data_IF_536355296585
#
_entry.id   IF_536355296585
#
_cell.length_a   1.000
_cell.length_b   1.000
_cell.length_c   1.000
_cell.angle_alpha   90.00
_cell.angle_beta   90.00
_cell.angle_gamma   90.00
#
_symmetry.space_group_name_H-M   'P 1'
#
loop_
_entity.id
_entity.type
_entity.pdbx_description
1 polymer ?
#
# COMPACT_ATOMS: atom_id res chain seq x y z
N UNK A 1 -14.53 -4.81 27.31
CA UNK A 1 -14.04 -3.68 26.41
C UNK A 1 -13.64 -4.34 25.52
N UNK A 2 -13.86 -4.71 23.79
CA UNK A 2 -13.21 -4.86 22.98
C UNK A 2 -11.98 -4.17 22.79
N UNK A 3 -10.85 -4.93 22.19
CA UNK A 3 -9.75 -4.03 22.24
C UNK A 3 -8.44 -4.82 20.97
N UNK A 4 -7.70 -4.08 20.11
CA UNK A 4 -6.48 -4.51 19.34
C UNK A 4 -5.59 -4.22 20.09
N UNK A 5 -4.97 -5.10 19.74
CA UNK A 5 -3.86 -5.59 20.42
C UNK A 5 -2.80 -5.57 18.95
N UNK A 6 -1.75 -4.62 18.67
CA UNK A 6 -0.64 -4.66 17.77
C UNK A 6 0.45 -5.18 18.25
N UNK A 7 1.21 -6.17 17.65
CA UNK A 7 2.67 -7.05 17.89
C UNK A 7 3.48 -6.84 17.18
N UNK A 8 4.39 -5.73 18.02
CA UNK A 8 5.82 -5.38 17.28
C UNK A 8 6.67 -6.13 16.74
N UNK A 9 6.77 -7.33 17.70
CA UNK A 9 7.99 -8.37 17.44
C UNK A 9 7.49 -9.04 15.81
N UNK A 10 6.00 -9.14 15.31
CA UNK A 10 5.37 -9.26 14.31
C UNK A 10 6.01 -8.49 13.51
N UNK A 11 5.34 -7.36 13.55
CA UNK A 11 5.68 -6.40 12.46
C UNK A 11 7.77 -5.99 11.97
N UNK A 12 8.31 -5.99 12.91
CA UNK A 12 9.09 -5.71 12.57
C UNK A 12 9.66 -7.22 12.13
N UNK A 13 9.89 -8.31 12.21
CA UNK A 13 10.00 -9.44 11.40
C UNK A 13 9.25 -9.31 10.12
N UNK A 14 8.54 -9.15 9.63
CA UNK A 14 7.48 -8.52 8.60
C UNK A 14 8.33 -7.51 7.61
N UNK A 15 8.73 -6.99 8.60
CA UNK A 15 9.63 -5.71 8.06
C UNK A 15 11.45 -5.97 7.59
N UNK A 16 11.77 -7.06 8.04
CA UNK A 16 12.70 -7.01 8.01
C UNK A 16 12.65 -8.23 7.03
N UNK A 17 11.98 -9.45 6.70
CA UNK A 17 11.46 -10.01 5.40
C UNK A 17 11.68 -8.76 4.29
N UNK A 18 10.72 -8.49 3.97
CA UNK A 18 10.34 -7.24 3.18
C UNK A 18 11.65 -6.58 2.84
N UNK A 19 12.26 -6.22 3.80
CA UNK A 19 13.96 -5.09 3.69
C UNK A 19 14.84 -5.79 3.15
N UNK A 20 14.72 -7.33 3.50
CA UNK A 20 15.56 -8.25 2.88
C UNK A 20 15.61 -8.35 1.01
N UNK A 21 14.41 -8.83 1.16
CA UNK A 21 14.03 -8.93 -0.45
C UNK A 21 14.08 -7.78 -1.10
N UNK A 22 14.12 -6.58 -0.68
CA UNK A 22 14.28 -5.40 -1.28
C UNK A 22 15.65 -4.77 -1.30
N UNK A 23 16.62 -5.52 -0.67
CA UNK A 23 17.98 -5.49 -0.05
C UNK A 23 18.49 -4.13 0.48
N UNK A 24 17.48 -3.49 0.83
CA UNK A 24 17.83 -2.46 1.78
C UNK A 24 16.41 -2.31 2.56
N UNK A 25 16.74 -1.44 3.62
CA UNK A 25 15.69 -0.61 4.22
C UNK A 25 15.04 0.24 3.47
N UNK A 26 16.23 1.30 3.25
CA UNK A 26 16.04 2.39 1.87
C UNK A 26 15.86 2.26 1.09
N UNK A 27 15.35 0.89 0.26
CA UNK A 27 14.62 0.28 -0.86
C UNK A 27 13.00 -0.08 -0.27
N UNK A 28 12.67 0.20 0.76
CA UNK A 28 11.56 0.06 1.44
C UNK A 28 10.21 1.55 1.60
N UNK A 29 9.18 1.45 1.11
CA UNK A 29 8.24 2.09 1.45
C UNK A 29 6.95 1.26 1.91
N UNK A 30 6.93 1.75 3.02
CA UNK A 30 5.55 1.02 3.69
C UNK A 30 4.29 1.45 3.53
N UNK A 31 3.51 0.90 3.15
CA UNK A 31 2.02 1.21 2.34
C UNK A 31 0.89 1.77 4.09
N UNK A 32 0.39 2.62 4.31
CA UNK A 32 -0.57 3.51 5.07
C UNK A 32 -2.08 3.80 5.13
N UNK A 33 -2.27 3.77 3.80
CA UNK A 33 -3.61 3.99 3.59
C UNK A 33 -4.51 3.80 4.42
N UNK A 34 -5.97 3.91 4.50
CA UNK A 34 -6.54 3.13 4.95
C UNK A 34 -6.35 3.13 6.33
N UNK A 35 -6.14 4.04 7.28
CA UNK A 35 -5.67 3.52 8.50
C UNK A 35 -4.96 2.79 8.88
N UNK A 36 -3.76 2.90 7.92
CA UNK A 36 -2.93 1.63 7.91
C UNK A 36 -3.59 -0.04 7.77
N UNK A 37 -4.44 -0.06 6.62
CA UNK A 37 -5.26 -1.27 7.00
C UNK A 37 -5.85 -1.79 8.27
N UNK A 38 -6.44 -0.62 8.53
CA UNK A 38 -7.18 -0.69 9.93
C UNK A 38 -6.31 -1.05 11.16
N UNK A 39 -4.96 -1.18 11.01
CA UNK A 39 -4.18 -0.89 11.85
C UNK A 39 -4.06 -0.05 13.28
N UNK A 40 -4.53 1.20 12.64
CA UNK A 40 -3.85 2.55 12.85
C UNK A 40 -2.60 3.67 12.80
N UNK A 41 -2.95 4.19 11.50
CA UNK A 41 -1.84 4.80 10.93
C UNK A 41 -0.81 5.58 12.05
N UNK A 42 -0.76 5.96 12.87
CA UNK A 42 0.18 6.61 13.46
C UNK A 42 1.30 5.75 14.29
N UNK A 43 0.29 4.19 14.85
CA UNK A 43 0.81 3.19 15.56
C UNK A 43 1.86 2.92 14.53
N UNK A 44 1.51 2.40 13.42
CA UNK A 44 2.61 1.80 12.65
C UNK A 44 3.28 2.38 11.79
N UNK A 45 3.24 3.69 12.09
CA UNK A 45 3.96 5.12 11.62
C UNK A 45 5.39 5.13 12.00
N UNK A 46 4.98 5.13 13.99
CA UNK A 46 5.84 4.71 14.61
C UNK A 46 7.06 3.57 15.18
N UNK A 47 5.87 2.77 14.64
CA UNK A 47 6.94 1.26 14.65
C UNK A 47 7.71 1.02 13.60
N UNK A 48 7.31 1.60 12.28
CA UNK A 48 7.56 1.71 11.08
C UNK A 48 9.46 2.33 11.10
N UNK A 49 8.73 3.91 11.91
CA UNK A 49 10.20 4.65 11.79
C UNK A 49 11.15 4.07 12.44
N UNK A 50 10.69 3.69 14.02
CA UNK A 50 11.57 2.67 15.22
C UNK A 50 12.62 2.02 14.40
N UNK A 51 11.55 0.80 13.69
CA UNK A 51 12.23 -0.14 12.50
C UNK A 51 13.73 0.85 11.53
N UNK A 52 13.74 1.67 11.24
CA UNK A 52 14.59 2.28 10.51
C UNK A 52 13.81 2.63 9.16
N UNK A 53 12.78 2.54 8.61
CA UNK A 53 11.90 2.69 7.73
C UNK A 53 12.19 3.94 7.50
N UNK A 54 12.38 4.99 5.86
CA UNK A 54 12.31 6.55 5.95
C UNK A 54 10.91 6.98 5.35
N UNK A 55 10.69 5.72 4.22
CA UNK A 55 9.83 6.09 3.26
C UNK A 55 8.13 5.52 3.46
N UNK A 56 7.33 6.00 3.33
CA UNK A 56 5.72 6.03 3.28
C UNK A 56 4.76 6.12 1.84
N UNK A 57 4.40 5.71 2.18
CA UNK A 57 2.82 5.79 0.88
C UNK A 57 1.46 5.99 1.80
N UNK A 58 0.35 7.12 1.14
CA UNK A 58 -0.61 7.14 1.76
C UNK A 58 -1.64 7.62 1.05
N UNK A 59 -2.91 7.39 0.85
CA UNK A 59 -3.67 7.94 0.12
C UNK A 59 -3.85 9.51 -0.06
N UNK A 60 -4.10 10.08 0.98
CA UNK A 60 -4.61 11.36 1.29
C UNK A 60 -3.67 12.49 1.94
N UNK A 61 -3.96 13.42 1.48
CA UNK A 61 -2.59 14.73 2.47
C UNK A 61 -3.44 14.79 3.78
N UNK A 62 -4.38 14.28 4.27
CA UNK A 62 -4.68 14.13 5.62
C UNK A 62 -3.84 13.07 6.44
N UNK A 63 -3.76 12.11 5.52
CA UNK A 63 -3.14 10.72 6.24
C UNK A 63 -1.54 11.17 6.25
N UNK A 64 -1.14 11.65 5.31
CA UNK A 64 0.17 12.39 5.24
C UNK A 64 0.48 13.39 6.00
N UNK A 65 0.00 14.24 6.87
CA UNK A 65 -0.14 15.24 7.88
C UNK A 65 -0.04 14.28 9.09
N UNK A 66 -0.76 13.40 8.86
CA UNK A 66 -0.58 12.46 10.69
C UNK A 66 0.57 12.07 10.66
N UNK A 67 1.44 11.73 9.55
CA UNK A 67 2.75 10.33 9.79
C UNK A 67 3.77 11.68 9.13
N UNK A 68 3.81 13.03 9.15
CA UNK A 68 5.04 13.76 8.60
C UNK A 68 5.88 13.89 9.46
N UNK A 69 6.13 13.54 10.66
CA UNK A 69 7.05 13.54 11.68
C UNK A 69 7.86 12.51 11.60
N UNK A 70 7.39 11.36 11.13
CA UNK A 70 7.95 9.88 10.93
C UNK A 70 8.89 9.67 10.21
N UNK A 71 8.57 10.04 8.99
CA UNK A 71 8.92 9.74 7.92
C UNK A 71 9.91 11.15 7.19
N UNK A 72 10.90 10.82 6.17
CA UNK A 72 11.68 11.91 5.27
C UNK A 72 10.95 11.95 4.21
N UNK A 73 10.27 11.03 3.24
CA UNK A 73 9.43 11.00 2.49
C UNK A 73 8.41 10.18 2.24
N UNK A 74 6.92 10.97 1.84
CA UNK A 74 5.76 10.41 2.02
C UNK A 74 4.87 10.84 0.41
N UNK A 75 4.85 9.27 0.21
CA UNK A 75 3.88 9.27 -0.87
C UNK A 75 2.97 9.86 -1.09
N UNK A 76 1.58 10.51 -1.87
CA UNK A 76 0.05 10.46 -1.41
C UNK A 76 -0.36 10.53 -3.17
N UNK A 77 -0.95 9.02 -2.88
CA UNK A 77 -1.44 8.62 -4.21
C UNK A 77 -2.43 8.85 -4.97
N UNK A 78 -3.16 9.90 -3.96
CA UNK A 78 -4.53 10.54 -4.58
C UNK A 78 -4.65 11.65 -3.90
N UNK A 79 -4.31 12.88 -4.30
CA UNK A 79 -4.33 14.14 -3.50
C UNK A 79 -5.37 15.20 -4.18
N UNK A 80 -6.20 14.92 -3.01
CA UNK A 80 -7.43 15.75 -3.48
C UNK A 80 -7.59 17.48 -3.18
N UNK A 81 -6.65 17.86 -2.69
CA UNK A 81 -6.41 19.13 -3.07
C UNK A 81 -4.93 19.47 -3.32
N UNK A 82 -4.27 20.49 -3.82
CA UNK A 82 -3.28 21.13 -3.70
C UNK A 82 -2.44 22.10 -3.81
N UNK A 83 -1.66 22.43 -2.50
CA UNK A 83 -1.44 23.62 -1.81
C UNK A 83 0.10 23.06 -1.97
N UNK A 84 0.84 24.33 -1.13
CA UNK A 84 2.31 24.11 -1.03
C UNK A 84 2.56 23.06 0.23
N UNK A 85 2.88 21.79 -0.31
CA UNK A 85 3.42 21.42 0.85
C UNK A 85 4.51 20.38 1.30
N UNK A 86 4.85 20.09 2.58
CA UNK A 86 6.21 19.81 3.05
C UNK A 86 7.23 19.31 1.65
N UNK A 87 8.69 19.84 1.75
CA UNK A 87 9.35 19.11 1.10
C UNK A 87 9.25 17.38 0.67
N UNK A 88 9.17 16.87 2.13
CA UNK A 88 8.84 15.52 2.48
C UNK A 88 7.87 14.65 1.85
N UNK A 89 6.95 15.57 1.30
CA UNK A 89 5.62 14.79 0.74
C UNK A 89 5.55 15.15 -1.21
N UNK A 90 5.25 13.82 -1.63
CA UNK A 90 5.64 13.79 -2.86
C UNK A 90 4.20 13.11 -3.63
N UNK A 91 3.68 13.75 -4.64
CA UNK A 91 2.39 14.23 -4.79
C UNK A 91 2.42 12.92 -6.36
N UNK A 92 0.92 12.23 -6.29
CA UNK A 92 1.15 11.24 -7.42
C UNK A 92 0.43 12.36 -8.64
N UNK A 93 0.93 12.49 -9.97
CA UNK A 93 0.10 12.55 -10.94
C UNK A 93 -0.47 11.51 -11.48
N UNK A 94 -2.28 11.81 -11.64
CA UNK A 94 -2.98 10.21 -11.65
C UNK A 94 -3.36 10.47 -13.35
N UNK A 95 -3.74 11.95 -13.70
CA UNK A 95 -4.08 11.84 -15.17
C UNK A 95 -3.10 13.40 -15.78
N UNK A 96 -3.84 13.71 -16.93
CA UNK A 96 -2.77 14.82 -17.32
C UNK A 96 -3.59 16.49 -17.02
N UNK A 97 -4.90 16.10 -16.95
CA UNK A 97 -5.93 17.60 -16.50
C UNK A 97 -5.53 18.19 -14.75
N UNK A 98 -4.70 17.04 -14.45
CA UNK A 98 -4.36 17.83 -12.89
C UNK A 98 -2.74 18.44 -12.89
N UNK A 99 -2.40 18.47 -14.11
CA UNK A 99 -1.05 19.21 -14.29
C UNK A 99 -1.01 20.77 -13.95
N UNK A 100 -1.75 21.80 -14.54
CA UNK A 100 -2.07 22.83 -13.82
C UNK A 100 -2.46 23.21 -12.55
N UNK A 101 -2.97 21.92 -11.93
CA UNK A 101 -3.26 22.08 -10.12
C UNK A 101 -2.10 21.88 -9.52
N UNK A 102 -0.90 21.74 -10.23
CA UNK A 102 -0.08 21.15 -9.27
C UNK A 102 1.10 22.27 -8.45
N UNK A 103 1.05 22.25 -7.80
CA UNK A 103 1.90 23.81 -7.11
C UNK A 103 2.93 23.76 -7.36
N UNK A 104 4.07 25.04 -7.52
CA UNK A 104 5.37 25.04 -7.64
C UNK A 104 5.82 24.47 -6.82
N UNK A 105 7.05 24.39 -7.42
CA UNK A 105 8.09 23.39 -6.56
C UNK A 105 8.08 22.22 -5.60
N UNK A 106 6.68 21.67 -6.22
CA UNK A 106 5.97 19.89 -5.59
C UNK A 106 7.22 19.03 -6.03
N UNK A 107 7.04 18.03 -5.64
CA UNK A 107 7.67 16.67 -5.40
C UNK A 107 6.44 16.26 -6.24
N UNK A 108 6.53 15.36 -7.76
CA UNK A 108 5.96 14.79 -8.64
C UNK A 108 6.31 12.98 -8.93
N UNK A 109 5.86 12.50 -8.24
CA UNK A 109 5.45 11.12 -9.29
C UNK A 109 4.00 11.22 -10.05
N UNK A 110 4.88 10.71 -11.08
CA UNK A 110 4.08 10.20 -12.79
C UNK A 110 3.57 9.05 -12.35
N UNK A 111 2.44 8.61 -12.36
CA UNK A 111 1.72 7.48 -12.41
C UNK A 111 1.78 6.72 -14.24
N UNK A 112 2.43 5.66 -14.61
CA UNK A 112 2.03 5.28 -15.66
C UNK A 112 0.94 3.97 -15.71
N UNK A 113 0.23 4.12 -16.61
CA UNK A 113 -0.96 3.12 -16.36
C UNK A 113 -0.69 1.98 -17.09
N UNK A 114 -0.32 0.80 -16.91
CA UNK A 114 0.56 -0.20 -17.52
C UNK A 114 -0.45 -1.42 -18.04
N UNK A 115 -1.86 -1.33 -17.37
CA UNK A 115 -2.77 -2.28 -17.92
C UNK A 115 -3.57 -2.46 -16.77
N UNK A 116 -3.72 -1.95 -15.15
CA UNK A 116 -4.66 -1.53 -14.12
C UNK A 116 -5.60 -1.28 -14.68
N UNK A 117 -5.95 0.24 -15.54
CA UNK A 117 -6.66 0.67 -16.01
C UNK A 117 -7.43 1.75 -15.19
N UNK A 118 -6.61 2.18 -13.76
CA UNK A 118 -7.64 2.87 -12.82
C UNK A 118 -7.23 4.01 -13.03
N UNK A 119 -5.84 4.78 -12.85
CA UNK A 119 -6.02 5.86 -12.92
C UNK A 119 -4.29 5.95 -13.23
N UNK A 120 -3.19 6.62 -14.15
CA UNK A 120 -2.14 7.32 -14.54
C UNK A 120 -2.24 7.54 -16.13
N UNK A 121 -0.96 7.97 -16.33
CA UNK A 121 -1.58 8.33 -17.83
C UNK A 121 -0.72 7.27 -18.90
N UNK A 122 -0.79 7.51 -19.98
CA UNK A 122 -0.02 6.45 -21.15
C UNK A 122 0.82 7.02 -21.27
N UNK A 123 1.84 5.65 -21.67
CA UNK A 123 3.22 5.69 -22.30
C UNK A 123 3.46 7.09 -22.99
N UNK A 124 2.38 6.82 -24.00
CA UNK A 124 3.15 8.26 -24.98
C UNK A 124 2.80 9.22 -24.79
N UNK A 125 1.60 9.64 -22.90
CA UNK A 125 1.60 10.86 -22.77
C UNK A 125 3.11 11.19 -21.85
N UNK A 126 4.08 10.68 -21.81
CA UNK A 126 5.35 10.82 -20.30
C UNK A 126 5.88 12.54 -21.39
N UNK A 127 6.12 12.73 -22.61
CA UNK A 127 7.05 13.90 -22.68
C UNK A 127 6.35 14.74 -22.41
N UNK A 128 4.29 14.78 -22.80
CA UNK A 128 3.73 16.01 -22.19
C UNK A 128 3.59 16.40 -20.77
N UNK A 129 3.47 15.11 -20.06
CA UNK A 129 3.24 15.24 -18.50
C UNK A 129 4.59 15.54 -18.13
N UNK A 130 6.05 15.33 -18.27
CA UNK A 130 7.22 16.20 -18.36
C UNK A 130 7.36 17.33 -18.47
N UNK A 131 7.27 17.88 -20.13
CA UNK A 131 6.88 19.00 -20.21
C UNK A 131 5.88 20.34 -19.64
N UNK A 132 5.28 19.32 -19.20
CA UNK A 132 3.74 20.09 -18.30
C UNK A 132 4.17 20.90 -16.98
N UNK A 133 4.42 19.68 -16.53
CA UNK A 133 5.53 19.75 -14.90
C UNK A 133 6.64 20.22 -14.99
N UNK A 134 7.54 20.84 -16.01
CA UNK A 134 8.69 21.85 -15.81
C UNK A 134 7.84 23.21 -16.12
N UNK A 135 6.72 23.70 -17.20
CA UNK A 135 5.94 24.31 -17.05
C UNK A 135 5.54 25.12 -15.83
N UNK A 136 5.03 23.96 -14.93
CA UNK A 136 4.70 24.47 -13.68
C UNK A 136 5.47 24.30 -12.66
N UNK A 137 7.11 24.29 -12.89
CA UNK A 137 8.05 24.72 -11.87
C UNK A 137 7.68 23.28 -10.76
N UNK A 138 7.11 22.12 -11.12
CA UNK A 138 7.21 20.85 -10.55
C UNK A 138 8.63 20.31 -10.51
N UNK A 139 9.55 19.43 -9.19
CA UNK A 139 10.29 18.57 -9.62
C UNK A 139 9.40 17.42 -9.57
N UNK A 140 10.13 16.41 -11.12
CA UNK A 140 9.62 14.95 -10.93
C UNK A 140 10.52 14.15 -10.60
N UNK A 141 10.16 13.66 -9.06
CA UNK A 141 11.17 12.88 -8.26
C UNK A 141 10.65 11.46 -8.54
N UNK A 142 9.42 11.09 -9.35
CA UNK A 142 9.44 9.74 -9.06
C UNK A 142 8.69 9.18 -10.99
N UNK A 143 8.84 7.89 -11.42
CA UNK A 143 7.52 7.39 -12.15
C UNK A 143 7.68 6.27 -11.48
N UNK A 144 6.02 5.74 -11.67
CA UNK A 144 5.80 4.18 -11.05
C UNK A 144 4.69 3.74 -11.97
N UNK A 145 4.27 2.40 -11.96
CA UNK A 145 3.07 2.06 -11.94
C UNK A 145 2.52 1.08 -10.81
N UNK A 146 1.20 0.75 -11.04
CA UNK A 146 0.96 -0.66 -10.24
C UNK A 146 0.55 -1.81 -10.89
N UNK A 147 0.98 -3.05 -10.33
CA UNK A 147 0.58 -4.14 -10.90
C UNK A 147 -0.69 -5.06 -10.29
N UNK A 148 -1.56 -5.04 -11.11
CA UNK A 148 -2.91 -5.74 -10.87
C UNK A 148 -2.89 -7.28 -10.35
N UNK A 149 -2.28 -8.06 -11.15
CA UNK A 149 -1.90 -9.48 -10.93
C UNK A 149 -0.60 -9.58 -10.62
N UNK A 150 -0.63 -9.23 -9.51
CA UNK A 150 1.26 -9.74 -9.23
C UNK A 150 0.49 -10.85 -7.98
N UNK A 151 -0.30 -11.03 -7.58
CA UNK A 151 -1.00 -12.08 -6.62
C UNK A 151 -1.90 -13.23 -7.43
N UNK A 152 -1.99 -13.34 -8.83
CA UNK A 152 -2.50 -14.02 -9.40
C UNK A 152 -1.64 -15.09 -10.36
N UNK A 153 -2.28 -16.17 -10.93
CA UNK A 153 -1.74 -17.15 -11.98
C UNK A 153 -2.04 -16.31 -13.23
N UNK A 154 -1.50 -14.82 -13.52
CA UNK A 154 -2.06 -14.80 -14.86
C UNK A 154 -0.53 -14.34 -15.81
N UNK A 155 -0.98 -13.80 -16.76
CA UNK A 155 0.67 -13.29 -17.55
C UNK A 155 0.74 -11.99 -17.67
N UNK A 156 -0.69 -11.43 -16.68
CA UNK A 156 -0.76 -9.87 -16.78
C UNK A 156 0.13 -9.02 -16.15
N UNK A 157 0.93 -9.79 -15.23
CA UNK A 157 1.68 -9.44 -14.50
C UNK A 157 3.38 -8.95 -15.62
N UNK A 158 3.36 -9.96 -16.36
CA UNK A 158 5.06 -9.89 -17.27
C UNK A 158 4.49 -8.63 -18.25
N UNK A 159 3.37 -8.71 -18.96
CA UNK A 159 3.23 -7.79 -19.72
C UNK A 159 2.85 -6.26 -18.88
N UNK A 160 2.60 -5.85 -18.02
CA UNK A 160 3.02 -5.02 -17.18
C UNK A 160 4.05 -4.59 -16.99
N UNK A 161 5.15 -5.72 -16.54
CA UNK A 161 6.22 -5.64 -16.27
C UNK A 161 7.28 -4.78 -17.61
N UNK A 162 6.94 -5.11 -18.38
CA UNK A 162 7.20 -5.03 -20.02
C UNK A 162 6.71 -3.70 -20.61
N UNK A 163 5.40 -2.98 -20.56
CA UNK A 163 5.08 -2.00 -20.71
C UNK A 163 5.76 -1.15 -19.29
N UNK A 164 5.73 -1.35 -18.31
CA UNK A 164 6.81 -0.48 -17.01
C UNK A 164 8.26 -0.35 -18.20
N UNK A 165 8.88 -1.42 -18.50
CA UNK A 165 9.94 -1.29 -18.97
C UNK A 165 10.21 -0.30 -20.36
N UNK A 166 9.43 0.20 -20.96
CA UNK A 166 9.11 0.70 -22.05
C UNK A 166 9.20 1.95 -21.80
N UNK A 167 8.07 1.97 -20.30
CA UNK A 167 8.10 3.82 -19.76
C UNK A 167 8.86 4.15 -19.06
N UNK A 168 10.10 3.45 -18.55
CA UNK A 168 11.28 3.70 -17.96
C UNK A 168 12.33 4.01 -19.29
N UNK A 169 12.37 3.24 -20.14
CA UNK A 169 13.40 3.80 -21.99
C UNK A 169 12.90 4.96 -22.15
N UNK A 170 11.55 5.01 -22.22
CA UNK A 170 10.81 6.66 -22.48
C UNK A 170 11.19 7.69 -22.38
N UNK A 171 10.99 8.09 -19.99
CA UNK A 171 11.45 8.62 -19.94
C UNK A 171 12.89 8.91 -19.20
N UNK A 172 13.79 7.82 -19.70
CA UNK A 172 15.55 8.18 -19.80
C UNK A 172 15.42 9.04 -20.83
N UNK A 173 14.89 8.72 -22.28
CA UNK A 173 15.00 9.40 -23.53
C UNK A 173 14.65 10.91 -23.45
N UNK A 174 13.89 11.17 -22.49
CA UNK A 174 13.26 12.43 -22.55
C UNK A 174 14.01 13.28 -21.73
N UNK A 175 14.47 12.84 -19.99
CA UNK A 175 15.19 13.08 -19.30
C UNK A 175 16.67 13.57 -19.99
N UNK A 176 17.04 12.71 -20.98
CA UNK A 176 18.65 13.27 -21.37
C UNK A 176 18.28 14.19 -22.46
N UNK A 177 17.43 14.32 -23.64
CA UNK A 177 16.78 15.27 -24.40
C UNK A 177 16.91 16.37 -24.23
N UNK A 178 16.20 16.67 -22.81
CA UNK A 178 15.95 18.04 -21.90
C UNK A 178 17.51 17.98 -20.94
N UNK A 179 18.22 17.27 -20.58
CA UNK A 179 18.95 17.24 -19.38
C UNK A 179 18.28 17.57 -18.19
N UNK A 180 17.76 16.60 -17.78
CA UNK A 180 16.75 16.52 -16.43
C UNK A 180 17.46 14.78 -15.56
N UNK A 181 17.25 15.63 -14.52
CA UNK A 181 17.73 14.15 -13.87
C UNK A 181 16.76 13.02 -13.94
N UNK A 182 17.12 11.68 -14.19
CA UNK A 182 16.34 10.82 -13.52
C UNK A 182 15.75 10.60 -12.40
N UNK A 183 14.15 10.63 -12.48
CA UNK A 183 13.57 10.58 -11.35
C UNK A 183 13.69 8.88 -10.83
N UNK A 184 12.89 8.20 -9.54
CA UNK A 184 12.98 7.29 -8.70
C UNK A 184 12.37 6.03 -9.76
N UNK A 185 12.39 5.15 -9.98
CA UNK A 185 11.42 4.42 -10.56
C UNK A 185 10.64 3.43 -9.39
N UNK A 186 9.50 2.97 -9.97
CA UNK A 186 9.26 1.62 -8.42
C UNK A 186 7.91 1.22 -8.89
N UNK A 187 7.72 0.07 -9.03
CA UNK A 187 6.80 -0.61 -9.42
C UNK A 187 6.12 -1.33 -8.38
N UNK A 188 6.67 -1.90 -7.85
CA UNK A 188 6.47 -3.45 -6.76
C UNK A 188 5.39 -3.45 -5.70
N UNK A 189 4.46 -3.46 -5.80
CA UNK A 189 4.13 -4.15 -4.32
C UNK A 189 4.65 -5.09 -3.44
N UNK A 190 3.44 -5.63 -2.44
CA UNK A 190 4.03 -6.66 -1.51
C UNK A 190 4.25 -7.91 -2.40
N UNK A 191 3.18 -8.56 -3.33
CA UNK A 191 3.02 -10.05 -4.01
C UNK A 191 4.13 -9.61 -5.27
N UNK A 192 4.27 -8.54 -6.08
CA UNK A 192 5.41 -8.47 -7.12
C UNK A 192 6.61 -8.71 -6.52
N UNK A 193 7.25 -7.55 -5.46
CA UNK A 193 8.59 -7.82 -4.54
C UNK A 193 8.56 -9.22 -3.92
N UNK A 194 8.07 -10.12 -3.68
CA UNK A 194 8.23 -11.26 -3.22
C UNK A 194 8.18 -12.31 -4.32
N UNK A 195 7.35 -11.99 -5.59
CA UNK A 195 7.79 -12.63 -7.02
C UNK A 195 8.97 -12.94 -7.36
N UNK A 196 9.41 -11.77 -7.98
CA UNK A 196 10.34 -11.18 -8.35
C UNK A 196 11.29 -12.06 -7.76
N UNK A 197 12.60 -13.00 -8.48
CA UNK A 197 14.00 -13.77 -8.06
C UNK A 197 14.84 -12.55 -7.28
N UNK A 198 15.03 -11.70 -8.06
CA UNK A 198 15.97 -10.31 -7.25
C UNK A 198 15.78 -9.12 -8.23
N UNK A 199 15.47 -8.29 -6.97
CA UNK A 199 14.37 -6.94 -6.84
C UNK A 199 15.83 -6.09 -7.61
N UNK A 200 17.01 -6.18 -7.61
CA UNK A 200 18.46 -5.32 -8.27
C UNK A 200 17.62 -5.60 -9.92
N UNK A 201 17.55 -6.78 -10.08
CA UNK A 201 17.52 -6.94 -11.93
C UNK A 201 16.20 -5.53 -12.42
N UNK A 202 15.22 -5.23 -11.29
CA UNK A 202 14.14 -4.02 -12.07
C UNK A 202 15.05 -3.18 -12.04
N UNK A 203 16.06 -2.92 -11.60
CA UNK A 203 16.33 -1.54 -12.07
C UNK A 203 15.34 -0.25 -11.08
N UNK A 204 15.06 -0.53 -9.82
CA UNK A 204 14.03 0.33 -9.24
C UNK A 204 14.39 0.65 -7.72
N UNK A 205 14.24 1.77 -7.53
CA UNK A 205 14.95 2.27 -6.54
C UNK A 205 14.23 2.19 -5.10
N UNK A 206 12.87 1.62 -5.23
CA UNK A 206 12.21 1.11 -4.11
C UNK A 206 10.86 0.39 -4.54
N UNK A 207 10.63 -0.87 -3.17
CA UNK A 207 9.17 -1.13 -3.46
C UNK A 207 8.38 -0.54 -2.72
N UNK A 208 6.80 -0.92 -2.44
CA UNK A 208 6.05 -0.36 -1.34
C UNK A 208 5.42 -1.32 -1.28
N UNK A 209 5.91 -1.67 0.34
CA UNK A 209 4.80 -2.72 1.10
C UNK A 209 3.83 -2.95 1.25
N UNK A 210 2.89 -2.80 1.32
CA UNK A 210 1.17 -3.01 1.67
C UNK A 210 0.85 -4.17 2.76
N UNK A 211 0.31 -4.91 2.02
CA UNK A 211 -0.43 -6.45 3.05
C UNK A 211 0.46 -6.83 3.67
N UNK A 212 1.97 -7.18 2.60
CA UNK A 212 3.15 -7.89 3.78
C UNK A 212 3.48 -7.30 4.52
N UNK A 213 3.60 -5.73 4.85
CA UNK A 213 3.80 -5.38 6.70
C UNK A 213 2.92 -5.84 7.27
N UNK A 214 1.62 -5.95 7.14
CA UNK A 214 0.71 -6.69 8.29
C UNK A 214 0.71 -7.99 8.19
N UNK A 215 1.37 -8.86 7.56
CA UNK A 215 1.63 -10.38 7.76
C UNK A 215 0.85 -10.83 6.72
N UNK A 216 0.40 -10.31 5.91
CA UNK A 216 -0.42 -11.39 4.85
C UNK A 216 -0.25 -11.43 3.52
N UNK A 217 0.21 -12.22 2.83
CA UNK A 217 0.40 -12.97 1.31
C UNK A 217 -0.30 -14.01 1.16
N UNK A 218 -1.04 -14.05 -0.86
CA UNK A 218 -1.95 -15.04 -1.38
C UNK A 218 -1.01 -16.33 -1.00
N UNK A 219 -0.76 -16.98 -0.50
CA UNK A 219 -0.68 -18.26 0.03
C UNK A 219 -0.96 -19.43 -0.67
N UNK A 220 -2.07 -19.25 -1.93
CA UNK A 220 -2.70 -20.66 -2.73
C UNK A 220 -1.47 -20.39 -3.83
N UNK A 221 -0.65 -19.67 -4.00
CA UNK A 221 0.17 -19.26 -5.52
C UNK A 221 1.23 -20.44 -5.05
N UNK A 222 1.67 -20.65 -6.06
CA UNK A 222 2.74 -21.60 -6.35
C UNK A 222 4.04 -20.98 -6.33
N UNK A 223 4.40 -19.61 -5.56
CA UNK A 223 5.39 -18.96 -5.06
C UNK A 223 5.81 -19.64 -3.52
N UNK A 224 7.04 -19.28 -3.80
CA UNK A 224 8.05 -19.37 -2.02
C UNK A 224 8.12 -18.37 -1.94
N UNK A 225 6.50 -17.95 -1.01
CA UNK A 225 6.67 -17.02 -0.35
C UNK A 225 7.24 -17.30 1.44
N UNK A 226 7.23 -15.82 1.93
CA UNK A 226 7.94 -15.74 3.37
C UNK A 226 6.59 -16.08 4.31
N UNK A 227 6.67 -17.63 5.41
CA UNK A 227 5.67 -17.24 5.76
C UNK A 227 5.73 -15.66 7.34
N UNK A 228 5.11 -14.48 6.78
CA UNK A 228 4.99 -13.25 6.85
C UNK A 228 4.06 -13.60 8.33
N UNK A 229 3.77 -12.53 9.55
CA UNK A 229 2.85 -13.06 10.77
C UNK A 229 2.18 -11.89 10.85
N UNK A 230 1.00 -12.26 11.13
CA UNK A 230 0.27 -11.18 11.32
C UNK A 230 0.05 -10.59 12.44
N UNK A 231 0.22 -8.44 12.57
CA UNK A 231 0.81 -7.62 13.37
C UNK A 231 -0.46 -7.70 14.50
N UNK A 232 -1.54 -7.61 13.87
CA UNK A 232 -3.48 -7.38 14.60
C UNK A 232 -3.61 -8.51 15.12
N UNK A 233 -4.18 -8.55 16.14
CA UNK A 233 -5.30 -9.29 17.07
C UNK A 233 -6.38 -8.74 17.61
N UNK A 234 -8.02 -8.84 17.54
CA UNK A 234 -8.62 -8.53 18.25
C UNK A 234 -9.39 -9.62 19.04
N UNK A 235 -9.15 -8.75 19.94
CA UNK A 235 -9.87 -9.30 21.47
C UNK A 235 -11.06 -8.74 22.32
N UNK A 236 -11.79 -9.44 22.57
CA UNK A 236 -13.12 -9.77 22.99
C UNK A 236 -13.68 -10.27 24.52
N UNK A 237 -13.56 -9.56 25.30
CA UNK A 237 -14.36 -10.50 26.83
C UNK A 237 -15.68 -10.70 26.60
N UNK A 238 -15.89 -12.24 27.50
CA UNK A 238 -16.79 -12.92 27.13
C UNK A 238 -17.88 -12.33 27.75
N UNK A 239 -18.93 -11.95 27.74
CA UNK A 239 -20.07 -11.14 28.70
C UNK A 239 -21.31 -12.08 29.40
N UNK A 240 -21.78 -13.52 28.63
CA UNK A 240 -22.28 -14.44 29.15
C UNK A 240 -22.48 -15.60 28.11
N UNK A 241 -22.76 -17.00 28.84
CA UNK A 241 -23.17 -18.07 28.12
C UNK A 241 -24.01 -18.37 29.08
N UNK A 242 -24.86 -19.67 27.94
CA UNK A 242 -25.92 -20.07 28.32
C UNK A 242 -25.82 -21.47 27.32
N UNK A 243 -26.96 -22.48 27.90
CA UNK A 243 -27.16 -23.52 27.00
C UNK A 243 -28.46 -23.02 26.37
N UNK A 244 -27.49 -24.00 24.56
CA UNK A 244 -29.09 -23.62 23.58
C UNK A 244 -29.04 -25.20 23.76
N UNK A 245 -30.51 -25.76 23.90
CA UNK A 245 -31.27 -26.82 23.36
C UNK A 245 -31.21 -26.76 22.15
N UNK A 246 -30.85 -29.06 21.40
CA UNK A 246 -31.31 -29.17 20.42
C UNK A 246 -32.76 -28.28 19.86
N UNK A 247 -32.77 -27.85 18.53
CA UNK A 247 -34.10 -27.50 18.00
C UNK A 247 -34.28 -25.61 18.32
N UNK A 248 -33.51 -25.07 19.14
CA UNK A 248 -33.68 -23.60 19.63
C UNK A 248 -32.83 -23.78 19.07
N UNK A 249 -33.16 -21.79 18.63
CA UNK A 249 -32.82 -20.90 17.70
C UNK A 249 -32.03 -19.76 18.73
N UNK A 250 -30.96 -18.82 18.27
CA UNK A 250 -30.30 -17.87 18.82
C UNK A 250 -30.42 -16.69 18.18
N UNK A 251 -30.57 -15.68 18.07
CA UNK A 251 -30.43 -14.07 17.61
C UNK A 251 -31.72 -13.53 17.14
N UNK A 252 -31.14 -12.42 16.43
CA UNK A 252 -32.27 -11.85 15.54
C UNK A 252 -32.67 -13.08 13.93
N UNK A 253 -33.85 -13.42 14.47
CA UNK A 253 -34.07 -14.03 13.09
C UNK A 253 -34.06 -15.45 13.75
N UNK A 254 -33.85 -15.72 14.08
CA UNK A 254 -33.26 -17.46 14.69
C UNK A 254 -32.17 -18.11 13.39
N UNK A 255 -31.63 -16.91 12.53
CA UNK A 255 -30.78 -18.05 11.67
C UNK A 255 -29.99 -18.96 11.82
N UNK A 256 -29.58 -19.19 13.37
CA UNK A 256 -28.89 -20.43 13.58
C UNK A 256 -29.56 -20.94 14.37
N UNK A 257 -29.65 -22.39 14.24
CA UNK A 257 -30.89 -23.79 15.18
C UNK A 257 -29.74 -24.35 15.42
N UNK A 258 -29.50 -25.00 16.85
CA UNK A 258 -28.83 -25.82 17.33
C UNK A 258 -29.52 -27.32 16.71
N UNK A 259 -28.19 -28.08 16.30
CA UNK A 259 -28.38 -29.62 15.59
C UNK A 259 -28.60 -30.25 17.55
N UNK A 260 -27.95 -30.46 18.13
CA UNK A 260 -27.81 -30.66 19.36
C UNK A 260 -27.61 -29.79 20.84
N UNK A 261 -27.96 -30.02 21.85
CA UNK A 261 -27.62 -29.15 23.00
C UNK A 261 -25.93 -28.74 22.94
N UNK A 262 -26.02 -27.86 23.28
CA UNK A 262 -24.87 -26.73 23.21
C UNK A 262 -24.67 -25.70 24.08
N UNK A 263 -23.34 -25.10 24.51
CA UNK A 263 -23.33 -23.96 24.87
C UNK A 263 -23.12 -22.18 24.16
N UNK A 264 -23.62 -21.25 23.44
CA UNK A 264 -23.34 -20.42 23.36
C UNK A 264 -23.08 -19.67 23.98
N UNK A 265 -21.89 -18.85 23.14
CA UNK A 265 -21.65 -17.38 24.06
C UNK A 265 -21.74 -15.77 23.71
N UNK A 266 -21.97 -15.44 24.58
CA UNK A 266 -21.93 -13.92 24.07
C UNK A 266 -20.74 -12.81 24.17
N UNK A 267 -20.05 -12.14 23.49
CA UNK A 267 -18.86 -11.13 23.72
C UNK A 267 -19.33 -9.78 23.20
N UNK A 268 -18.50 -8.87 23.88
CA UNK A 268 -18.46 -7.56 23.99
C UNK A 268 -18.12 -6.58 22.78
N UNK A 269 -18.26 -7.70 22.21
CA UNK A 269 -18.12 -6.62 20.47
C UNK A 269 -19.27 -7.60 19.32
N UNK A 270 -19.68 -6.57 18.05
CA UNK A 270 -20.59 -6.85 17.47
C UNK A 270 -20.43 -6.08 16.43
N UNK A 271 -21.71 -5.88 15.32
CA UNK A 271 -21.78 -4.83 14.57
C UNK A 271 -21.92 -3.70 14.29
N UNK A 272 -22.36 -2.98 15.54
CA UNK A 272 -21.35 -1.70 15.99
C UNK A 272 -19.92 -1.46 15.94
N UNK A 273 -19.22 -2.70 15.95
CA UNK A 273 -17.82 -2.15 15.90
C UNK A 273 -16.89 -2.64 14.92
N UNK A 274 -18.36 -2.78 13.36
CA UNK A 274 -17.41 -2.96 12.20
C UNK A 274 -17.27 -4.62 12.06
N UNK A 275 -17.98 -5.16 12.85
CA UNK A 275 -18.28 -7.19 12.56
C UNK A 275 -19.54 -7.05 11.13
N UNK A 276 -19.40 -7.68 10.01
CA UNK A 276 -20.64 -8.25 9.23
C UNK A 276 -21.25 -8.64 9.67
N UNK A 277 -22.64 -8.41 10.13
CA UNK A 277 -23.71 -9.02 10.14
C UNK A 277 -23.96 -10.06 8.65
N UNK A 278 -23.62 -11.07 8.50
CA UNK A 278 -23.84 -12.19 7.55
C UNK A 278 -25.35 -13.03 7.60
#
# INVERSE_FOLDING_TARGET
>A
MARILLNKNNLFYNLEAISQKATSKEKVAVVLKDNAYGHGIVEIAKLSCEFGIKKAVVKSVEDAQKIKDYFSYILILAPNVFHNYSHTFHIALNTLENIEKIPQNSNVHIKIDTGMHRNGISIDDIEVAILGLLKQKANITGVFTHHKGADELSTSFFFQKELFSKAKAKVKEVCEKLFLPLPAFHSCNSSALFREKNFEELNEDFARAGIATYGYLEDDLPFNFPKLKPVMSLWASKMASRTLKKNQSVGYGGKFTASADMIVSTYDIGYGDGFLRL
#
